data_IF_040745146557
#
_entry.id   IF_040745146557
#
_cell.length_a   1.000
_cell.length_b   1.000
_cell.length_c   1.000
_cell.angle_alpha   90.00
_cell.angle_beta   90.00
_cell.angle_gamma   90.00
#
_symmetry.space_group_name_H-M   'P 1'
#
loop_
_entity.id
_entity.type
_entity.pdbx_description
1 polymer ?
#
# COMPACT_ATOMS: atom_id res chain seq x y z
N UNK A 1 11.96 1.93 43.47
CA UNK A 1 12.06 1.98 41.69
C UNK A 1 11.87 1.06 40.68
N UNK A 2 10.63 0.95 40.66
CA UNK A 2 9.54 -0.18 40.21
C UNK A 2 10.11 0.05 38.34
N UNK A 3 11.47 -0.63 38.12
CA UNK A 3 11.10 -0.66 36.80
C UNK A 3 10.58 -1.85 36.40
N UNK A 4 9.37 -1.51 35.54
CA UNK A 4 9.09 -2.81 34.58
C UNK A 4 8.87 -3.35 33.43
N UNK A 5 10.09 -4.39 33.19
CA UNK A 5 10.36 -4.85 32.22
C UNK A 5 9.55 -4.53 31.25
N UNK A 6 10.32 -3.47 30.04
CA UNK A 6 9.77 -3.45 28.89
C UNK A 6 9.75 -4.51 27.86
N UNK A 7 8.48 -5.27 27.26
CA UNK A 7 7.87 -5.59 26.93
C UNK A 7 9.10 -5.58 25.61
N UNK A 8 9.91 -6.40 25.12
CA UNK A 8 10.59 -6.65 24.25
C UNK A 8 9.46 -6.50 22.98
N UNK A 9 9.65 -5.69 21.99
CA UNK A 9 8.58 -5.62 21.11
C UNK A 9 8.66 -7.50 19.80
N UNK A 10 9.47 -8.59 20.35
CA UNK A 10 9.62 -9.59 19.78
C UNK A 10 8.35 -10.72 19.77
N UNK A 11 7.28 -10.21 21.05
CA UNK A 11 6.05 -11.00 21.00
C UNK A 11 4.91 -10.32 20.46
N UNK A 12 4.82 -9.22 19.37
CA UNK A 12 3.79 -8.48 18.54
C UNK A 12 3.59 -10.12 17.44
N UNK A 13 2.94 -10.97 17.85
CA UNK A 13 2.86 -11.99 16.98
C UNK A 13 1.13 -11.57 16.18
N UNK A 14 1.56 -11.35 14.53
CA UNK A 14 0.38 -10.97 13.72
C UNK A 14 -0.92 -11.79 14.18
N UNK A 15 -1.92 -11.08 14.35
CA UNK A 15 -3.68 -11.95 15.09
C UNK A 15 -3.36 -12.74 13.40
N UNK A 16 -4.26 -14.17 13.62
CA UNK A 16 -4.29 -15.14 13.25
C UNK A 16 -4.86 -14.68 11.53
N UNK A 17 -5.57 -13.86 11.56
CA UNK A 17 -6.54 -13.80 10.23
C UNK A 17 -5.60 -12.91 9.50
N UNK A 18 -4.57 -12.00 10.09
CA UNK A 18 -3.43 -11.64 8.98
C UNK A 18 -2.45 -12.17 8.67
N UNK A 19 -2.31 -13.36 9.07
CA UNK A 19 -1.19 -14.63 8.93
C UNK A 19 -1.75 -14.93 7.98
N UNK A 20 -3.22 -15.31 7.74
CA UNK A 20 -4.16 -16.39 6.92
C UNK A 20 -4.14 -15.79 5.59
N UNK A 21 -4.41 -14.17 5.80
CA UNK A 21 -4.57 -13.11 4.51
C UNK A 21 -3.21 -12.87 3.86
N UNK A 22 -2.15 -12.96 4.24
CA UNK A 22 -0.53 -13.13 4.06
C UNK A 22 -0.45 -14.14 3.53
N UNK A 23 -0.74 -15.56 3.68
CA UNK A 23 -0.94 -16.67 2.98
C UNK A 23 -1.25 -16.89 1.54
N UNK A 24 -1.94 -16.23 1.45
CA UNK A 24 -2.28 -15.90 -0.10
C UNK A 24 -1.46 -15.40 -1.20
N UNK A 25 -0.51 -14.45 -0.58
CA UNK A 25 0.58 -14.18 -1.19
C UNK A 25 1.44 -14.95 -1.46
N UNK A 26 1.44 -15.63 -0.07
CA UNK A 26 2.65 -16.85 -1.01
C UNK A 26 1.98 -18.11 -1.99
N UNK A 27 1.06 -18.68 -2.00
CA UNK A 27 0.54 -19.26 -2.63
C UNK A 27 -0.26 -18.72 -4.04
N UNK A 28 -0.14 -17.64 -4.23
CA UNK A 28 -0.23 -17.49 -5.75
C UNK A 28 1.51 -16.50 -6.21
N UNK A 29 2.73 -17.37 -5.58
CA UNK A 29 4.06 -16.77 -5.80
C UNK A 29 4.35 -14.81 -5.38
N UNK A 30 3.34 -14.72 -5.18
CA UNK A 30 3.78 -13.05 -5.24
C UNK A 30 2.46 -12.43 -4.67
N UNK A 31 2.76 -11.44 -3.29
CA UNK A 31 1.44 -10.64 -3.12
C UNK A 31 0.69 -9.54 -4.48
N UNK A 32 1.56 -8.90 -5.34
CA UNK A 32 1.38 -8.22 -6.16
C UNK A 32 0.41 -8.66 -7.38
N UNK A 33 0.79 -10.29 -7.60
CA UNK A 33 -0.68 -10.94 -8.57
C UNK A 33 -1.74 -10.82 -7.91
N UNK A 34 -2.33 -10.31 -6.56
CA UNK A 34 -3.69 -10.24 -5.66
C UNK A 34 -4.08 -8.81 -5.85
N UNK A 35 -3.02 -8.17 -5.84
CA UNK A 35 -3.29 -6.51 -5.44
C UNK A 35 -1.99 -5.94 -6.01
N UNK A 36 -2.10 -5.12 -7.20
CA UNK A 36 -1.47 -4.17 -7.88
C UNK A 36 -1.59 -3.22 -7.26
N UNK A 37 -0.26 -2.69 -7.28
CA UNK A 37 -0.29 -1.38 -6.74
C UNK A 37 0.54 -0.31 -8.13
N UNK A 38 0.11 -0.90 -9.73
CA UNK A 38 0.59 -0.40 -10.43
C UNK A 38 -0.15 1.30 -10.65
N UNK A 39 0.77 2.26 -10.84
CA UNK A 39 0.63 3.53 -10.67
C UNK A 39 -1.03 4.11 -11.51
N UNK A 40 -1.09 3.32 -12.84
CA UNK A 40 -1.66 4.24 -13.50
C UNK A 40 -3.27 3.67 -13.58
N UNK A 41 -3.20 2.41 -13.00
CA UNK A 41 -4.10 1.51 -12.52
C UNK A 41 -5.03 2.33 -11.15
N UNK A 42 -3.97 2.86 -10.32
CA UNK A 42 -4.17 3.66 -9.23
C UNK A 42 -5.14 5.16 -9.63
N UNK A 43 -4.02 5.28 -10.57
CA UNK A 43 -4.88 6.76 -10.88
C UNK A 43 -6.15 6.56 -11.86
N UNK A 44 -6.27 5.65 -12.32
CA UNK A 44 -7.51 5.58 -13.20
C UNK A 44 -8.46 5.11 -12.43
N UNK A 45 -8.41 4.27 -11.33
CA UNK A 45 -9.39 3.99 -10.14
C UNK A 45 -10.04 5.34 -9.99
N UNK A 46 -9.00 6.16 -9.18
CA UNK A 46 -9.21 7.53 -8.34
C UNK A 46 -9.71 8.52 -9.99
N UNK A 47 -9.74 8.06 -10.72
CA UNK A 47 -10.33 9.20 -11.79
C UNK A 47 -11.98 8.65 -12.32
N UNK A 48 -11.80 7.59 -12.45
CA UNK A 48 -12.95 6.94 -12.21
C UNK A 48 -14.24 7.18 -11.56
N UNK A 49 -14.12 7.30 -10.31
CA UNK A 49 -14.31 7.79 -9.05
C UNK A 49 -15.04 9.17 -9.00
N UNK A 50 -13.83 9.76 -9.40
CA UNK A 50 -14.39 11.59 -8.99
C UNK A 50 -14.44 12.06 -10.22
N UNK A 51 -14.48 11.57 -11.37
CA UNK A 51 -14.81 12.43 -12.63
C UNK A 51 -13.72 13.24 -13.09
N UNK A 52 -12.93 13.48 -12.24
CA UNK A 52 -11.18 14.39 -12.96
C UNK A 52 -10.51 13.78 -13.46
N UNK A 53 -10.73 14.30 -14.96
CA UNK A 53 -9.51 14.35 -15.89
C UNK A 53 -8.73 14.82 -15.85
N UNK A 54 -8.49 16.45 -15.24
CA UNK A 54 -7.45 17.16 -15.31
C UNK A 54 -6.78 17.06 -13.62
N UNK A 55 -5.36 16.06 -13.30
CA UNK A 55 -4.78 16.25 -12.43
C UNK A 55 -3.55 17.26 -12.22
N UNK A 56 -3.38 17.98 -13.65
CA UNK A 56 -2.52 18.51 -13.94
C UNK A 56 -2.51 20.10 -13.40
N UNK A 57 -1.88 21.02 -12.50
CA UNK A 57 -1.16 22.04 -12.54
C UNK A 57 0.30 22.12 -11.95
N UNK A 58 0.75 21.39 -11.16
CA UNK A 58 2.19 21.63 -10.95
C UNK A 58 3.34 19.96 -11.18
N UNK A 59 4.50 20.51 -11.88
CA UNK A 59 4.98 20.14 -13.11
C UNK A 59 5.32 18.80 -11.77
N UNK A 60 6.10 18.66 -10.76
CA UNK A 60 6.72 17.58 -10.28
C UNK A 60 6.08 16.35 -9.75
N UNK A 61 4.81 16.40 -9.63
CA UNK A 61 4.01 15.82 -8.35
C UNK A 61 3.73 14.47 -8.76
N UNK A 62 3.53 14.61 -10.09
CA UNK A 62 3.45 12.65 -10.87
C UNK A 62 4.42 12.36 -10.91
N UNK A 63 5.47 13.07 -11.13
CA UNK A 63 6.88 12.03 -10.82
C UNK A 63 7.24 11.40 -9.37
N UNK A 64 6.90 12.52 -8.20
CA UNK A 64 7.28 12.08 -7.07
C UNK A 64 5.90 10.61 -6.90
N UNK A 65 4.68 10.90 -6.84
CA UNK A 65 4.06 9.66 -6.98
C UNK A 65 4.14 8.68 -7.85
N UNK A 66 4.95 8.68 -9.03
CA UNK A 66 5.41 7.31 -9.51
C UNK A 66 6.70 6.81 -9.04
N UNK A 67 7.40 7.31 -8.51
CA UNK A 67 8.63 7.09 -7.88
C UNK A 67 7.88 6.58 -6.32
N UNK A 68 7.61 6.89 -5.64
CA UNK A 68 6.72 6.05 -4.06
C UNK A 68 5.88 4.60 -4.64
N UNK A 69 4.87 5.03 -5.50
CA UNK A 69 4.42 3.68 -5.93
C UNK A 69 5.63 2.43 -6.49
N UNK A 70 6.85 2.90 -7.18
CA UNK A 70 7.25 2.00 -7.59
C UNK A 70 8.44 1.46 -6.38
N UNK A 71 8.66 1.98 -5.88
CA UNK A 71 9.01 2.35 -3.85
C UNK A 71 8.25 0.53 -3.42
N UNK A 72 6.89 1.13 -3.19
CA UNK A 72 6.24 0.50 -2.55
C UNK A 72 6.32 -1.26 -3.31
N UNK A 73 5.74 -1.16 -4.45
CA UNK A 73 5.34 -2.24 -5.28
C UNK A 73 7.15 -3.03 -5.68
N UNK A 74 7.94 -2.24 -5.94
CA UNK A 74 8.98 -3.43 -5.98
C UNK A 74 10.51 -3.65 -4.75
N UNK A 75 9.98 -2.55 -4.05
CA UNK A 75 11.48 -2.70 -2.84
C UNK A 75 10.70 -2.76 -1.30
N UNK A 76 9.74 -2.82 -1.21
CA UNK A 76 8.73 -2.09 0.14
C UNK A 76 8.60 -3.67 0.51
N UNK A 77 8.49 -4.48 0.01
CA UNK A 77 8.30 -6.37 0.41
C UNK A 77 7.49 -6.31 0.88
N UNK A 78 5.53 -5.53 0.45
CA UNK A 78 4.85 -5.35 1.06
C UNK A 78 4.02 -7.02 1.11
N UNK A 79 3.53 -7.08 2.13
CA UNK A 79 2.36 -8.36 2.40
C UNK A 79 1.32 -7.95 2.41
N UNK A 80 0.26 -9.44 1.32
CA UNK A 80 -1.04 -9.19 0.94
C UNK A 80 -1.66 -7.59 1.88
N UNK A 81 -1.66 -7.37 2.88
CA UNK A 81 -2.72 -6.66 4.05
C UNK A 81 -1.86 -5.19 3.74
N UNK A 82 -0.79 -5.76 3.85
CA UNK A 82 0.39 -4.41 3.64
C UNK A 82 -0.01 -3.49 1.81
N UNK A 83 -0.49 -4.20 0.78
CA UNK A 83 -0.33 -3.91 -0.26
C UNK A 83 -1.98 -3.37 -0.17
N UNK A 84 -2.95 -3.91 -0.22
CA UNK A 84 -3.78 -3.68 0.37
C UNK A 84 -4.51 -2.26 1.20
N UNK A 85 -3.26 -1.68 2.11
CA UNK A 85 -3.74 -0.88 2.89
C UNK A 85 -2.85 0.51 1.50
N UNK A 86 -1.68 0.44 1.56
CA UNK A 86 -1.12 0.94 0.41
C UNK A 86 -2.14 1.47 -0.80
N UNK A 87 -2.69 0.17 -1.50
CA UNK A 87 -3.60 0.82 -2.39
C UNK A 87 -4.82 1.96 -2.03
N UNK A 88 -5.60 1.10 -0.84
CA UNK A 88 -6.57 2.30 -0.56
C UNK A 88 -5.89 3.47 -0.38
N UNK A 89 -5.37 3.75 0.35
CA UNK A 89 -4.58 4.70 1.15
C UNK A 89 -4.30 5.85 -0.49
N UNK A 90 -3.55 5.52 -1.13
CA UNK A 90 -3.13 6.32 -2.52
C UNK A 90 -4.30 6.61 -3.35
N UNK A 91 -5.28 5.40 -3.25
CA UNK A 91 -6.36 6.01 -3.90
C UNK A 91 -7.29 6.94 -3.08
N UNK A 92 -7.09 6.93 -1.76
CA UNK A 92 -8.08 8.38 -1.52
C UNK A 92 -7.58 9.57 -1.31
N UNK A 93 -5.73 9.31 -0.94
CA UNK A 93 -4.93 10.58 -1.46
C UNK A 93 -5.38 11.30 -2.96
N UNK A 94 -5.18 10.38 -3.78
CA UNK A 94 -5.51 10.80 -5.41
C UNK A 94 -6.83 11.69 -5.98
N UNK A 95 -7.85 10.71 -4.75
CA UNK A 95 -8.98 11.08 -4.83
C UNK A 95 -9.14 12.55 -4.00
N UNK A 96 -8.48 13.44 -3.35
CA UNK A 96 -9.13 14.26 -2.33
C UNK A 96 -7.85 15.47 -3.00
N UNK A 97 -7.18 15.06 -3.59
CA UNK A 97 -6.28 16.17 -4.04
C UNK A 97 -7.47 17.20 -5.42
#
# INVERSE_FOLDING_TARGET
MNEQPRETATELAHPDWVRRLNLFGDAVGDPSHLISLDADELLAVAQQSTGLTDLSSDDDWETGYRQLVEHLDVRAGLTVLGRLSARAEIIRNLQTR
#
